data_IF_783160326165
#
_entry.id   IF_783160326165
#
_cell.length_a   1.000
_cell.length_b   1.000
_cell.length_c   1.000
_cell.angle_alpha   90.00
_cell.angle_beta   90.00
_cell.angle_gamma   90.00
#
_symmetry.space_group_name_H-M   'P 1'
#
loop_
_entity.id
_entity.type
_entity.pdbx_description
1 polymer ?
#
# COMPACT_ATOMS: atom_id res chain seq x y z
N UNK A 1 -2.90 11.82 -2.91
CA UNK A 1 -4.00 11.21 -2.50
C UNK A 1 -4.21 9.74 -2.52
N UNK A 2 -5.30 8.95 -2.06
CA UNK A 2 -5.28 7.51 -1.95
C UNK A 2 -5.10 6.95 -3.33
N UNK A 3 -5.41 7.55 -4.69
CA UNK A 3 -5.80 6.99 -6.41
C UNK A 3 -3.81 7.16 -6.36
N UNK A 4 -3.49 8.04 -6.49
CA UNK A 4 -1.81 8.43 -6.45
C UNK A 4 -1.12 7.45 -6.19
N UNK A 5 -1.03 7.22 -4.40
CA UNK A 5 -0.38 6.26 -3.79
C UNK A 5 -0.85 4.72 -4.16
N UNK A 6 -2.14 4.51 -4.28
CA UNK A 6 -2.68 3.19 -5.09
C UNK A 6 -1.89 2.92 -6.35
N UNK A 7 -2.22 3.73 -7.44
CA UNK A 7 -1.30 3.42 -8.66
C UNK A 7 0.46 3.66 -8.54
N UNK A 8 1.03 4.30 -7.45
CA UNK A 8 2.55 4.13 -7.30
C UNK A 8 2.65 2.76 -6.73
N UNK A 9 1.86 2.51 -5.95
CA UNK A 9 2.18 0.74 -5.50
C UNK A 9 1.45 -0.16 -5.86
N UNK A 10 0.74 0.17 -7.24
CA UNK A 10 0.57 -0.96 -7.76
C UNK A 10 1.37 -1.48 -9.31
N UNK A 11 1.64 -0.25 -9.68
CA UNK A 11 2.92 -0.47 -10.41
C UNK A 11 4.05 -1.22 -10.21
N UNK A 12 4.19 -1.08 -8.83
CA UNK A 12 5.50 -1.88 -7.88
C UNK A 12 4.73 -3.26 -7.23
N UNK A 13 3.66 -3.84 -7.84
CA UNK A 13 3.30 -5.12 -7.62
C UNK A 13 2.44 -5.62 -5.87
N UNK A 14 2.00 -3.99 -5.58
CA UNK A 14 1.38 -4.25 -4.20
C UNK A 14 -0.27 -3.24 -4.30
N UNK A 15 -0.52 -4.08 -4.01
CA UNK A 15 -2.20 -4.45 -4.09
C UNK A 15 -2.87 -3.36 -2.62
N UNK A 16 -3.20 -2.53 -2.90
CA UNK A 16 -4.14 -1.54 -1.72
C UNK A 16 -5.85 -1.63 -2.22
N UNK A 17 -6.87 -1.70 -0.75
CA UNK A 17 -8.06 -1.45 -1.09
C UNK A 17 -8.24 0.25 -0.38
N UNK A 18 -9.24 0.77 -0.54
CA UNK A 18 -9.56 1.57 0.27
C UNK A 18 -10.69 1.54 1.45
N UNK A 19 -10.48 1.74 2.77
CA UNK A 19 -10.56 2.04 3.99
C UNK A 19 -12.03 1.54 4.40
N UNK A 20 -12.86 0.93 5.12
CA UNK A 20 -13.81 0.79 5.33
C UNK A 20 -14.75 1.98 5.93
N UNK A 21 -15.88 2.08 5.36
CA UNK A 21 -16.95 3.53 5.90
C UNK A 21 -15.83 4.78 5.57
N UNK A 22 -16.54 6.09 4.33
CA UNK A 22 -15.76 6.81 4.23
C UNK A 22 -15.70 7.94 5.71
N UNK A 23 -15.56 7.48 6.73
CA UNK A 23 -15.37 8.77 7.72
C UNK A 23 -13.91 8.91 8.51
N UNK A 24 -12.85 8.32 7.80
CA UNK A 24 -11.82 8.15 7.46
C UNK A 24 -10.94 8.15 6.83
N UNK A 25 -9.33 8.42 6.32
CA UNK A 25 -8.57 8.68 4.86
C UNK A 25 -7.98 7.32 6.09
N UNK A 26 -8.45 6.23 5.43
CA UNK A 26 -7.77 4.55 5.97
C UNK A 26 -7.71 4.03 4.48
N UNK A 27 -6.48 2.95 4.57
CA UNK A 27 -6.51 2.15 3.52
C UNK A 27 -6.63 0.60 4.40
N UNK A 28 -6.66 -0.23 3.75
CA UNK A 28 -6.36 -2.02 3.77
C UNK A 28 -5.18 -2.69 3.10
N UNK A 29 -4.63 -3.25 3.32
CA UNK A 29 -3.55 -4.20 3.27
C UNK A 29 -3.76 -5.75 3.63
N UNK A 30 -3.67 -6.63 2.11
CA UNK A 30 -3.90 -7.57 2.72
C UNK A 30 -2.91 -8.60 2.82
N UNK A 31 -2.21 -9.64 4.31
CA UNK A 31 -1.72 -10.11 4.54
C UNK A 31 -1.83 -11.42 4.88
N UNK A 32 -2.71 -12.06 3.84
CA UNK A 32 -2.65 -13.21 3.66
C UNK A 32 -2.92 -14.15 2.17
N UNK A 33 -2.56 -15.01 1.93
CA UNK A 33 -1.41 -15.69 0.23
C UNK A 33 -0.28 -16.47 0.60
N UNK A 34 0.52 -16.64 -0.25
CA UNK A 34 1.57 -16.67 -0.92
C UNK A 34 2.66 -15.28 -0.35
N UNK A 35 2.66 -15.07 0.72
CA UNK A 35 3.50 -13.95 1.69
C UNK A 35 4.62 -14.23 1.82
N UNK A 36 5.85 -13.67 2.11
CA UNK A 36 7.09 -13.75 2.84
C UNK A 36 7.56 -12.74 3.36
N UNK A 37 8.45 -12.79 4.64
CA UNK A 37 9.32 -11.45 4.93
C UNK A 37 9.29 -10.42 4.02
N UNK A 38 10.39 -10.93 2.77
CA UNK A 38 10.64 -10.00 2.01
C UNK A 38 9.97 -8.69 1.06
N UNK A 39 8.78 -9.63 0.84
CA UNK A 39 7.32 -8.61 0.36
C UNK A 39 6.77 -7.69 1.08
N UNK A 40 7.17 -8.28 2.78
CA UNK A 40 6.54 -7.04 3.83
C UNK A 40 7.53 -5.92 3.97
N UNK A 41 8.52 -6.46 3.83
CA UNK A 41 10.14 -5.36 3.86
C UNK A 41 9.96 -4.85 2.53
N UNK A 42 9.81 -4.84 1.52
CA UNK A 42 9.83 -4.47 -0.23
C UNK A 42 8.27 -3.39 -0.16
N UNK A 43 7.29 -3.82 0.45
CA UNK A 43 6.04 -3.02 0.66
C UNK A 43 6.34 -1.44 1.67
N UNK A 44 6.55 -1.89 2.78
CA UNK A 44 7.25 -1.20 3.43
C UNK A 44 8.13 -0.13 3.28
N UNK A 45 9.06 -0.62 2.11
CA UNK A 45 10.03 0.10 1.06
C UNK A 45 9.60 1.32 0.61
N UNK A 46 8.49 0.76 -0.46
CA UNK A 46 8.13 1.41 -1.47
C UNK A 46 6.84 2.62 -0.76
N UNK A 47 6.12 2.19 0.34
CA UNK A 47 5.13 2.78 0.93
C UNK A 47 6.27 4.17 1.93
N UNK A 48 6.95 3.76 1.97
CA UNK A 48 8.44 4.82 2.76
C UNK A 48 8.66 5.86 1.75
N UNK A 49 9.24 5.08 0.64
CA UNK A 49 9.89 6.33 -0.38
C UNK A 49 8.40 7.29 -0.99
N UNK A 50 7.38 6.38 -1.35
CA UNK A 50 6.06 7.55 -1.50
C UNK A 50 5.65 8.68 -0.86
N UNK A 51 5.44 8.13 1.04
CA UNK A 51 5.45 9.29 1.60
C UNK A 51 6.81 10.45 2.49
N UNK A 52 7.97 10.10 1.68
CA UNK A 52 9.09 10.84 2.05
C UNK A 52 9.33 12.01 0.18
N UNK A 53 9.11 11.26 -0.63
CA UNK A 53 8.97 12.03 -2.33
C UNK A 53 7.93 12.68 -2.34
N UNK A 54 6.65 12.85 -1.36
CA UNK A 54 5.60 13.71 -1.20
C UNK A 54 5.59 15.07 -0.01
#
# INVERSE_FOLDING_TARGET
SFEGMHDYLFERGFTIYPGKGAKTATFRLSVLGDLHKQDIEDFLQCLADYLNEI
#
